data_IF_971913514066
#
_entry.id   IF_971913514066
#
_cell.length_a   1.000
_cell.length_b   1.000
_cell.length_c   1.000
_cell.angle_alpha   90.00
_cell.angle_beta   90.00
_cell.angle_gamma   90.00
#
_symmetry.space_group_name_H-M   'P 1'
#
loop_
_entity.id
_entity.type
_entity.pdbx_description
1 polymer ?
#
# COMPACT_ATOMS: atom_id res chain seq x y z
N UNK A 1 -19.76 -24.77 4.33
CA UNK A 1 -18.93 -24.83 3.08
C UNK A 1 -17.66 -24.43 3.73
N UNK A 2 -16.69 -25.67 3.58
CA UNK A 2 -14.98 -25.50 3.69
C UNK A 2 -14.62 -24.28 3.28
N UNK A 3 -13.94 -23.31 3.43
CA UNK A 3 -13.43 -22.67 2.49
C UNK A 3 -11.86 -23.09 3.46
N UNK A 4 -10.90 -23.62 2.10
CA UNK A 4 -9.70 -23.60 2.65
C UNK A 4 -8.81 -22.71 2.44
N UNK A 5 -7.71 -22.00 3.16
CA UNK A 5 -7.28 -21.30 2.40
C UNK A 5 -5.93 -21.64 2.83
N UNK A 6 -4.97 -22.09 1.50
CA UNK A 6 -3.32 -21.57 1.40
C UNK A 6 -2.27 -20.77 2.05
N UNK A 7 -1.55 -21.26 1.82
CA UNK A 7 -0.46 -19.32 2.50
C UNK A 7 0.38 -19.58 2.09
N UNK A 8 0.02 -17.86 1.63
CA UNK A 8 1.41 -17.00 0.63
C UNK A 8 2.38 -16.83 2.01
N UNK A 9 3.57 -16.95 1.34
CA UNK A 9 4.56 -16.41 1.84
C UNK A 9 5.39 -14.97 1.51
N UNK A 10 5.82 -14.26 2.21
CA UNK A 10 6.84 -13.32 2.00
C UNK A 10 6.69 -12.19 1.02
N UNK A 11 6.65 -11.15 1.61
CA UNK A 11 7.46 -10.09 1.59
C UNK A 11 7.71 -8.80 2.78
N UNK A 12 8.82 -9.15 3.34
CA UNK A 12 8.91 -8.49 4.12
C UNK A 12 10.14 -7.28 4.18
N UNK A 13 10.43 -6.16 4.65
CA UNK A 13 10.89 -4.85 4.02
C UNK A 13 10.42 -3.62 3.33
N UNK A 14 10.20 -2.62 3.69
CA UNK A 14 10.74 -0.99 4.19
C UNK A 14 10.96 -0.76 5.50
N UNK A 15 11.55 -0.15 6.30
CA UNK A 15 11.71 0.60 6.80
C UNK A 15 11.37 2.25 7.42
N UNK A 16 10.52 2.52 8.58
CA UNK A 16 10.83 3.95 9.55
C UNK A 16 10.82 5.06 8.27
N UNK A 17 9.66 5.44 9.16
CA UNK A 17 10.02 7.10 8.89
C UNK A 17 8.70 8.15 9.31
N UNK A 18 8.83 8.98 10.44
CA UNK A 18 7.51 9.52 10.95
C UNK A 18 7.27 10.37 9.98
N UNK A 19 6.01 10.81 9.62
CA UNK A 19 5.20 11.99 9.18
C UNK A 19 3.94 12.15 9.64
N UNK A 20 3.93 12.86 10.45
CA UNK A 20 2.77 13.49 11.04
C UNK A 20 1.92 14.27 10.08
N UNK A 21 0.55 13.45 9.82
CA UNK A 21 0.00 14.48 8.58
C UNK A 21 -1.41 15.38 9.26
N UNK A 22 -1.04 16.37 9.79
CA UNK A 22 -1.59 17.11 10.39
C UNK A 22 -1.47 18.73 10.15
N UNK A 23 -0.56 18.87 9.23
CA UNK A 23 0.04 20.47 8.91
C UNK A 23 -0.76 21.13 7.44
N UNK A 24 -1.83 20.38 6.79
CA UNK A 24 -2.23 20.85 5.80
C UNK A 24 -3.74 21.20 6.01
N UNK A 25 -4.29 22.17 6.19
CA UNK A 25 -5.50 22.86 5.94
C UNK A 25 -6.09 24.15 6.70
N UNK A 26 -5.84 25.05 6.05
CA UNK A 26 -5.93 26.48 6.87
C UNK A 26 -7.69 26.95 6.51
N UNK A 27 -8.89 26.48 7.06
CA UNK A 27 -10.20 27.48 7.02
C UNK A 27 -10.65 27.22 8.34
N UNK A 28 -11.72 28.60 8.81
CA UNK A 28 -12.02 28.77 9.68
C UNK A 28 -13.73 28.37 9.91
N UNK A 29 -13.49 27.39 11.20
CA UNK A 29 -15.00 27.15 11.74
C UNK A 29 -15.87 28.11 11.58
N UNK A 30 -16.90 28.08 11.50
CA UNK A 30 -17.87 28.78 11.80
C UNK A 30 -19.34 27.97 11.74
N UNK A 31 -20.27 28.11 12.96
CA UNK A 31 -20.97 27.19 13.24
C UNK A 31 -22.02 27.61 13.00
N UNK A 32 -22.99 25.99 12.75
CA UNK A 32 -24.33 26.40 12.61
C UNK A 32 -24.79 25.29 12.00
N UNK A 33 -25.53 24.42 13.05
CA UNK A 33 -26.37 22.99 13.10
C UNK A 33 -25.15 21.66 13.37
N UNK A 34 -24.40 21.88 13.88
CA UNK A 34 -23.93 20.15 14.59
C UNK A 34 -24.97 19.80 15.21
N UNK A 35 -26.38 19.30 14.81
CA UNK A 35 -27.03 18.77 15.66
C UNK A 35 -27.72 17.39 15.01
N UNK A 36 -27.59 16.39 15.57
CA UNK A 36 -28.14 14.90 15.17
C UNK A 36 -27.83 14.10 13.81
N UNK A 37 -26.67 13.19 14.22
CA UNK A 37 -26.74 12.07 13.19
C UNK A 37 -24.77 11.36 14.17
N UNK A 38 -24.23 11.79 15.14
CA UNK A 38 -23.26 11.07 15.43
C UNK A 38 -23.26 10.10 16.62
N UNK A 39 -24.04 10.20 17.18
CA UNK A 39 -24.40 9.68 18.72
C UNK A 39 -24.15 8.02 18.78
N UNK A 40 -24.58 7.17 17.49
CA UNK A 40 -24.93 5.64 17.43
C UNK A 40 -23.81 5.47 17.45
N UNK A 41 -22.83 5.54 15.88
CA UNK A 41 -21.71 4.81 15.21
C UNK A 41 -20.47 4.87 16.53
N UNK A 42 -19.86 6.32 16.94
CA UNK A 42 -19.29 5.78 17.92
C UNK A 42 -19.28 4.77 18.70
N UNK A 43 -20.33 5.00 19.79
CA UNK A 43 -20.69 4.35 20.84
C UNK A 43 -21.25 2.86 20.28
N UNK A 44 -21.69 2.33 19.13
CA UNK A 44 -21.66 1.43 19.17
C UNK A 44 -20.34 0.08 18.69
N UNK A 45 -19.26 1.31 18.69
CA UNK A 45 -18.16 0.60 18.04
C UNK A 45 -17.57 0.37 19.61
N UNK A 46 -17.21 1.72 20.49
CA UNK A 46 -16.51 1.74 21.91
C UNK A 46 -17.43 0.14 22.66
N UNK A 47 -18.81 0.07 22.52
CA UNK A 47 -19.37 -1.01 23.71
C UNK A 47 -18.92 -2.20 22.70
N UNK A 48 -19.11 -2.54 21.59
CA UNK A 48 -18.72 -3.72 21.22
C UNK A 48 -17.20 -4.13 21.37
N UNK A 49 -16.60 -2.88 21.32
CA UNK A 49 -14.69 -3.43 21.12
C UNK A 49 -14.87 -3.49 23.19
N UNK A 50 -15.51 -3.09 23.82
CA UNK A 50 -15.69 -3.13 25.60
C UNK A 50 -15.93 -4.32 25.57
N UNK A 51 -17.21 -5.11 25.40
CA UNK A 51 -18.17 -6.42 25.65
C UNK A 51 -16.76 -7.71 24.76
N UNK A 52 -16.45 -6.86 23.50
CA UNK A 52 -15.19 -8.17 23.08
C UNK A 52 -14.27 -8.34 23.61
N UNK A 53 -13.46 -7.05 24.66
CA UNK A 53 -12.13 -7.40 25.63
C UNK A 53 -12.81 -8.24 26.66
N UNK A 54 -14.11 -7.93 27.68
CA UNK A 54 -14.84 -8.19 28.35
C UNK A 54 -15.00 -9.78 28.36
N UNK A 55 -16.05 -10.05 27.43
CA UNK A 55 -16.34 -12.00 27.01
C UNK A 55 -16.05 -11.99 25.84
N UNK A 56 -14.56 -12.20 25.46
CA UNK A 56 -13.80 -12.94 24.36
C UNK A 56 -14.25 -14.31 23.85
N UNK A 57 -15.19 -14.56 22.90
CA UNK A 57 -16.08 -15.13 22.21
C UNK A 57 -14.71 -16.51 22.09
N UNK A 58 -13.59 -16.19 21.95
CA UNK A 58 -13.30 -17.58 21.58
C UNK A 58 -12.90 -18.53 22.81
N UNK A 59 -12.95 -19.91 22.75
CA UNK A 59 -13.18 -20.56 23.62
C UNK A 59 -11.34 -21.11 24.02
N UNK A 60 -10.29 -19.97 23.63
CA UNK A 60 -8.90 -20.20 23.42
C UNK A 60 -8.35 -20.29 24.83
N UNK A 61 -8.75 -21.51 25.40
CA UNK A 61 -8.02 -21.46 26.72
C UNK A 61 -6.89 -20.86 27.23
N UNK A 62 -5.82 -20.50 26.32
CA UNK A 62 -4.57 -19.56 26.47
C UNK A 62 -5.47 -17.84 25.84
N UNK A 63 -5.72 -17.17 26.98
CA UNK A 63 -5.96 -15.56 26.48
C UNK A 63 -6.11 -15.61 25.21
N UNK A 64 -7.66 -15.48 25.25
CA UNK A 64 -8.34 -15.01 23.46
C UNK A 64 -7.77 -13.92 23.37
N UNK A 65 -6.54 -13.58 22.51
CA UNK A 65 -6.20 -12.40 22.05
C UNK A 65 -6.55 -12.56 20.53
N UNK A 66 -7.72 -11.53 20.17
CA UNK A 66 -8.59 -11.13 19.09
C UNK A 66 -7.50 -10.23 18.26
N UNK A 67 -7.42 -10.31 17.18
CA UNK A 67 -6.78 -9.70 16.11
C UNK A 67 -8.07 -8.78 15.45
N UNK A 68 -8.04 -7.43 15.58
CA UNK A 68 -8.55 -6.45 14.39
C UNK A 68 -7.90 -6.67 13.06
N UNK A 69 -8.77 -7.33 12.16
CA UNK A 69 -8.35 -7.42 10.57
C UNK A 69 -8.97 -7.10 10.05
N UNK A 70 -8.57 -6.37 8.58
CA UNK A 70 -9.52 -6.01 7.54
C UNK A 70 -9.65 -6.38 6.66
N UNK A 71 -10.82 -7.13 5.75
CA UNK A 71 -11.01 -7.71 4.23
C UNK A 71 -10.73 -6.62 3.07
N UNK A 72 -9.61 -7.60 2.06
CA UNK A 72 -9.45 -6.70 1.38
C UNK A 72 -9.69 -7.97 0.03
N UNK A 73 -11.38 -8.24 -0.50
CA UNK A 73 -11.94 -8.92 -1.30
C UNK A 73 -12.82 -8.24 -2.08
N UNK A 74 -13.37 -8.99 -2.97
CA UNK A 74 -13.91 -8.02 -3.96
C UNK A 74 -15.57 -8.19 -3.39
N UNK A 75 -16.21 -9.34 -2.67
CA UNK A 75 -17.20 -9.41 -1.78
C UNK A 75 -17.43 -8.92 -0.63
N UNK A 76 -16.13 -8.21 -0.12
CA UNK A 76 -15.47 -7.57 1.76
C UNK A 76 -14.48 -6.19 0.99
N UNK A 77 -14.46 -5.64 0.64
CA UNK A 77 -13.36 -4.78 0.35
C UNK A 77 -14.04 -4.21 1.76
N UNK A 78 -12.79 -3.35 2.36
CA UNK A 78 -12.09 -2.49 3.50
C UNK A 78 -13.31 -2.93 4.56
N UNK A 79 -13.75 -3.98 4.65
CA UNK A 79 -14.80 -4.41 6.12
C UNK A 79 -13.72 -4.94 7.13
N UNK A 80 -13.98 -4.51 8.15
CA UNK A 80 -13.13 -5.08 9.23
C UNK A 80 -13.87 -6.15 10.29
N UNK A 81 -13.26 -7.04 10.74
CA UNK A 81 -13.83 -8.37 11.32
C UNK A 81 -12.53 -8.71 12.80
N UNK A 82 -13.23 -9.26 13.58
CA UNK A 82 -12.29 -10.10 14.24
C UNK A 82 -12.02 -11.46 13.98
N UNK A 83 -10.74 -12.18 14.39
CA UNK A 83 -10.46 -13.39 14.73
C UNK A 83 -9.70 -13.83 15.35
N UNK A 84 -9.58 -15.17 16.20
CA UNK A 84 -8.52 -15.47 16.83
C UNK A 84 -6.89 -14.91 16.27
N UNK A 85 -6.38 -14.67 17.13
CA UNK A 85 -4.70 -14.71 17.10
C UNK A 85 -4.17 -15.95 16.20
N UNK A 86 -5.06 -16.89 17.22
CA UNK A 86 -4.31 -18.46 16.74
C UNK A 86 -4.10 -18.82 15.19
N UNK A 87 -5.52 -18.32 15.21
CA UNK A 87 -6.41 -18.99 13.60
C UNK A 87 -5.45 -18.98 12.36
N UNK A 88 -4.39 -18.10 12.53
CA UNK A 88 -3.27 -18.72 11.16
C UNK A 88 -2.04 -19.51 11.71
N UNK A 89 -2.34 -20.42 12.63
CA UNK A 89 -0.64 -21.13 13.49
C UNK A 89 -1.04 -22.26 13.13
N UNK A 90 -1.68 -23.26 13.03
CA UNK A 90 -2.29 -24.82 13.00
C UNK A 90 -2.93 -25.04 12.54
N UNK A 91 -3.51 -26.39 11.96
CA UNK A 91 -4.63 -27.09 11.76
C UNK A 91 -5.45 -26.89 12.74
N UNK A 92 -5.65 -26.94 13.74
CA UNK A 92 -5.95 -27.02 14.98
C UNK A 92 -6.21 -25.17 15.44
N UNK A 93 -6.23 -24.67 14.80
CA UNK A 93 -6.80 -23.28 14.87
C UNK A 93 -8.12 -22.81 15.61
N UNK A 94 -8.07 -22.13 16.26
CA UNK A 94 -9.54 -21.49 16.52
C UNK A 94 -9.95 -20.29 15.31
N UNK A 95 -11.46 -21.31 15.03
CA UNK A 95 -11.66 -20.41 13.89
C UNK A 95 -13.05 -19.17 14.36
N UNK A 96 -12.57 -18.97 15.34
CA UNK A 96 -13.24 -18.15 15.88
C UNK A 96 -13.44 -16.66 14.35
N UNK A 97 -14.64 -15.78 13.90
CA UNK A 97 -14.52 -14.66 13.52
C UNK A 97 -16.08 -14.36 13.69
N UNK A 98 -15.71 -12.57 13.43
CA UNK A 98 -16.70 -11.70 13.58
C UNK A 98 -16.73 -10.36 13.03
N UNK A 99 -17.53 -10.26 12.29
CA UNK A 99 -17.96 -9.44 11.02
C UNK A 99 -17.93 -8.03 12.27
N UNK A 100 -16.95 -6.82 12.17
CA UNK A 100 -17.10 -5.47 12.88
C UNK A 100 -18.27 -4.50 12.24
N UNK A 101 -17.91 -4.27 11.07
CA UNK A 101 -18.68 -3.58 10.03
C UNK A 101 -20.18 -4.13 9.39
N UNK A 102 -20.94 -3.50 9.07
CA UNK A 102 -21.72 -4.13 8.10
C UNK A 102 -21.48 -4.38 7.21
N UNK A 103 -21.99 -5.17 5.92
CA UNK A 103 -22.24 -5.24 4.62
C UNK A 103 -22.06 -3.77 4.04
N UNK A 104 -21.29 -3.32 3.28
CA UNK A 104 -21.60 -2.34 2.42
C UNK A 104 -22.59 -2.81 1.28
N UNK A 105 -23.51 -1.83 0.49
CA UNK A 105 -23.80 -1.71 -0.51
C UNK A 105 -23.11 -1.90 -1.66
N UNK A 106 -23.74 -3.28 -2.89
CA UNK A 106 -23.28 -3.38 -3.41
C UNK A 106 -22.52 -2.36 -4.30
N UNK A 107 -22.86 -1.23 -4.66
CA UNK A 107 -21.66 -0.36 -5.81
C UNK A 107 -20.77 0.04 -4.98
N UNK A 108 -20.73 0.37 -3.43
CA UNK A 108 -19.65 1.11 -2.95
C UNK A 108 -18.60 -0.53 -2.91
N UNK A 109 -18.96 -1.25 -2.60
CA UNK A 109 -17.87 -2.66 -2.81
C UNK A 109 -16.99 -2.48 -4.08
N UNK A 110 -17.87 -2.47 -4.87
CA UNK A 110 -17.45 -2.46 -6.29
C UNK A 110 -16.66 -1.37 -6.96
N UNK A 111 -17.07 -0.08 -6.36
CA UNK A 111 -16.29 0.81 -6.10
C UNK A 111 -14.91 0.74 -5.66
N UNK A 112 -14.95 0.32 -4.36
CA UNK A 112 -13.86 0.34 -3.38
C UNK A 112 -12.80 -0.45 -3.90
N UNK A 113 -13.67 -1.94 -4.61
CA UNK A 113 -12.66 -2.60 -5.16
C UNK A 113 -11.81 -2.21 -6.29
N UNK A 114 -12.50 -1.61 -7.28
CA UNK A 114 -12.18 -0.97 -8.46
C UNK A 114 -10.92 0.15 -8.50
N UNK A 115 -10.88 1.07 -7.10
CA UNK A 115 -9.97 1.60 -6.91
C UNK A 115 -9.39 1.03 -6.49
N UNK A 116 -8.94 0.06 -5.57
CA UNK A 116 -7.77 -0.75 -4.62
C UNK A 116 -6.67 -1.60 -6.52
N UNK A 117 -7.46 -1.60 -7.08
CA UNK A 117 -7.28 -2.53 -8.42
C UNK A 117 -6.21 -1.47 -8.82
N UNK A 118 -6.70 -0.48 -9.29
CA UNK A 118 -6.45 0.94 -9.78
C UNK A 118 -5.19 1.27 -9.59
N UNK A 119 -5.16 1.60 -7.70
CA UNK A 119 -3.92 2.06 -7.26
C UNK A 119 -2.53 1.07 -7.79
N UNK A 120 -3.21 -0.67 -7.17
CA UNK A 120 -2.14 -1.93 -7.74
C UNK A 120 -1.41 -1.54 -8.58
N UNK A 121 -2.29 -1.28 -10.04
CA UNK A 121 -2.33 -1.57 -11.38
C UNK A 121 -1.12 0.07 -11.74
N UNK A 122 -1.38 1.16 -11.04
CA UNK A 122 -0.61 2.29 -11.08
C UNK A 122 0.34 2.24 -10.17
N UNK A 123 1.00 1.66 -9.25
CA UNK A 123 2.23 1.30 -8.61
C UNK A 123 3.26 0.61 -9.34
N UNK A 124 2.68 -0.52 -10.09
CA UNK A 124 3.56 -1.41 -11.01
C UNK A 124 3.69 -0.58 -12.38
N UNK A 125 2.87 0.47 -12.91
CA UNK A 125 3.05 1.58 -13.91
C UNK A 125 4.47 2.63 -13.43
N UNK A 126 4.16 2.64 -11.95
CA UNK A 126 4.99 3.89 -11.48
C UNK A 126 7.00 3.09 -11.43
N UNK A 127 6.69 1.85 -10.73
CA UNK A 127 8.22 1.35 -10.63
C UNK A 127 8.26 1.11 -12.32
N UNK A 128 7.94 0.51 -13.28
CA UNK A 128 8.55 0.39 -14.78
C UNK A 128 9.21 1.85 -15.60
N UNK A 129 8.02 3.04 -14.82
CA UNK A 129 8.56 4.47 -15.50
C UNK A 129 10.14 4.47 -15.06
N UNK A 130 10.02 4.41 -13.28
CA UNK A 130 11.40 4.29 -12.59
C UNK A 130 12.36 3.96 -13.14
N UNK A 131 12.10 2.95 -13.61
CA UNK A 131 13.16 1.98 -14.50
C UNK A 131 13.63 2.88 -15.89
N UNK A 132 12.84 3.09 -16.33
CA UNK A 132 12.62 3.44 -18.02
C UNK A 132 13.58 4.66 -17.81
N UNK A 133 13.24 5.37 -16.56
CA UNK A 133 13.90 6.84 -16.36
C UNK A 133 15.57 6.81 -16.27
N UNK A 134 16.05 5.39 -15.49
CA UNK A 134 17.31 5.57 -15.30
C UNK A 134 17.81 5.20 -16.76
N UNK A 135 17.15 4.03 -17.78
CA UNK A 135 17.91 3.48 -18.53
C UNK A 135 18.03 4.99 -20.00
N UNK A 136 17.32 5.56 -19.43
CA UNK A 136 17.22 6.91 -20.30
C UNK A 136 18.38 8.22 -20.03
N UNK A 137 18.59 8.36 -18.64
CA UNK A 137 19.74 8.38 -18.34
C UNK A 137 21.19 7.95 -18.23
N UNK A 138 21.23 7.07 -18.40
CA UNK A 138 22.52 6.33 -18.82
C UNK A 138 22.60 5.95 -20.38
N UNK A 139 21.58 6.34 -20.92
CA UNK A 139 21.28 6.27 -22.46
C UNK A 139 22.15 7.93 -23.21
N UNK A 140 21.93 8.65 -22.28
CA UNK A 140 21.76 10.01 -22.78
C UNK A 140 23.88 10.41 -22.16
N UNK A 141 23.86 10.02 -21.08
CA UNK A 141 25.37 9.67 -20.75
C UNK A 141 26.35 8.96 -21.40
N UNK A 142 26.55 7.93 -22.16
CA UNK A 142 26.83 7.28 -23.21
C UNK A 142 27.01 7.76 -24.27
N UNK A 143 25.64 8.56 -24.76
CA UNK A 143 25.59 9.65 -26.02
C UNK A 143 26.88 10.83 -25.85
N UNK A 144 26.79 11.27 -24.39
CA UNK A 144 27.58 12.31 -24.56
C UNK A 144 29.05 11.88 -24.57
N UNK A 145 29.52 10.91 -23.49
CA UNK A 145 30.72 10.14 -23.97
C UNK A 145 30.82 9.78 -25.26
N UNK A 146 30.20 9.20 -26.07
CA UNK A 146 30.68 8.76 -27.87
C UNK A 146 31.05 9.93 -28.22
N UNK A 147 30.13 11.12 -28.39
CA UNK A 147 30.30 12.49 -28.89
C UNK A 147 32.07 13.18 -28.78
N UNK A 148 32.00 13.42 -27.61
CA UNK A 148 33.14 13.66 -26.96
C UNK A 148 34.68 12.75 -27.10
N UNK A 149 34.20 11.53 -27.60
CA UNK A 149 35.26 10.81 -27.99
C UNK A 149 35.34 10.79 -29.62
N UNK A 150 34.59 11.29 -30.17
CA UNK A 150 34.40 10.96 -31.73
C UNK A 150 35.03 12.83 -32.21
N UNK A 151 34.30 13.88 -31.15
CA UNK A 151 35.09 15.02 -30.97
C UNK A 151 36.64 15.19 -31.19
N UNK A 152 37.19 14.03 -29.79
CA UNK A 152 39.00 14.36 -29.63
C UNK A 152 39.39 13.22 -30.69
N UNK A 153 38.56 12.32 -31.34
CA UNK A 153 39.12 11.62 -32.55
C UNK A 153 39.50 12.61 -33.48
N UNK A 154 38.57 13.28 -34.06
CA UNK A 154 38.65 14.39 -34.59
C UNK A 154 39.56 15.62 -34.84
N UNK A 155 39.97 16.10 -33.51
CA UNK A 155 41.22 16.81 -33.47
C UNK A 155 42.74 16.33 -33.43
N UNK A 156 42.39 15.14 -33.03
CA UNK A 156 44.10 14.29 -33.30
C UNK A 156 44.53 14.56 -34.95
N UNK A 157 43.36 13.57 -35.60
CA UNK A 157 43.32 13.71 -37.21
C UNK A 157 43.81 15.21 -37.67
N UNK A 158 43.17 16.22 -37.56
CA UNK A 158 43.46 17.54 -37.69
C UNK A 158 44.98 17.74 -37.66
N UNK A 159 45.35 17.56 -36.13
CA UNK A 159 46.43 17.68 -36.11
C UNK A 159 47.80 17.24 -36.57
N UNK A 160 47.30 15.81 -37.26
CA UNK A 160 48.32 15.07 -38.01
C UNK A 160 48.04 15.39 -39.58
N UNK A 161 47.12 15.82 -39.70
CA UNK A 161 47.12 16.21 -40.89
C UNK A 161 47.88 17.54 -41.41
N UNK A 162 47.81 18.53 -40.45
CA UNK A 162 48.56 19.81 -40.40
C UNK A 162 50.25 19.38 -40.05
N UNK A 163 50.82 18.62 -39.50
CA UNK A 163 51.77 17.92 -39.52
C UNK A 163 52.67 17.45 -41.23
N UNK A 164 51.46 16.69 -41.26
CA UNK A 164 52.29 15.99 -43.17
C UNK A 164 52.28 16.97 -44.04
N UNK A 165 50.81 18.49 -43.95
CA UNK A 165 51.19 19.32 -44.36
C UNK A 165 52.48 20.16 -44.71
N UNK A 166 53.27 20.24 -43.09
CA UNK A 166 54.28 20.94 -43.47
C UNK A 166 55.76 20.87 -44.18
N UNK A 167 55.51 19.27 -44.46
CA UNK A 167 56.83 18.77 -45.22
C UNK A 167 56.51 19.00 -46.81
#
# INVERSE_FOLDING_TARGET
>A
MVSRWCPVNLLHKLRKGSIDPLSLFPYPLTNTNLSTMSSSFESYNIVAIYWIKANPPCLCRDQPVLKLREAWKPNNPARRFYNCAKSMISNDSCNFFQWLDPTLPKHHKDTLWNMKLRIEDLLVRNDQVVELQKKVEKHKLLRKAEKELVEDRIQELLIEIESLNKI
#
